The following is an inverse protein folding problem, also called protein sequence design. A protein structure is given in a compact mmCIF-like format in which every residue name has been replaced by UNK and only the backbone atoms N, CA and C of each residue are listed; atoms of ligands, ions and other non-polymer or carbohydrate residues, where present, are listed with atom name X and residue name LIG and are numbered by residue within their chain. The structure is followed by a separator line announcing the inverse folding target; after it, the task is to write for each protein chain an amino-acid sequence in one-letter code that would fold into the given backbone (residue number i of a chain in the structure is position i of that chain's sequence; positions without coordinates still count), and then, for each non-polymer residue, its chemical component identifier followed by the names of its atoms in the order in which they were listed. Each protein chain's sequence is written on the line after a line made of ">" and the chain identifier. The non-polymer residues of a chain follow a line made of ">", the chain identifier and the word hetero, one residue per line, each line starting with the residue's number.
data_IF_146330186068
#
_entry.id   IF_146330186068
#
_cell.length_a   1.000
_cell.length_b   1.000
_cell.length_c   1.000
_cell.angle_alpha   90.00
_cell.angle_beta   90.00
_cell.angle_gamma   90.00
#
_symmetry.space_group_name_H-M   'P 1'
#
loop_
_entity.id
_entity.type
_entity.pdbx_description
1 polymer ?
#
# COMPACT_ATOMS: atom_id res chain seq x y z
N UNK A 1 67.43 53.59 52.97
CA UNK A 1 68.82 52.77 52.11
C UNK A 1 68.57 51.24 52.40
N UNK A 2 67.99 50.79 50.94
CA UNK A 2 67.77 49.22 50.30
C UNK A 2 66.56 49.19 50.20
N UNK A 3 65.68 49.40 49.01
CA UNK A 3 64.71 48.66 48.64
C UNK A 3 64.20 47.54 48.33
N UNK A 4 63.44 46.59 48.76
CA UNK A 4 63.38 45.37 47.74
C UNK A 4 61.93 45.23 47.03
N UNK A 5 62.05 45.25 45.89
CA UNK A 5 60.65 44.74 45.06
C UNK A 5 60.49 43.34 45.01
N UNK A 6 59.49 43.11 45.53
CA UNK A 6 58.73 41.87 45.42
C UNK A 6 57.74 42.29 43.88
N UNK A 7 58.07 40.98 43.06
CA UNK A 7 57.55 40.10 42.03
C UNK A 7 56.35 39.94 42.49
N UNK A 8 55.08 40.22 42.44
CA UNK A 8 53.87 39.55 42.05
C UNK A 8 53.74 38.75 40.81
N UNK A 9 53.29 37.06 40.74
CA UNK A 9 53.60 36.00 39.82
C UNK A 9 52.10 36.25 39.79
N UNK A 10 51.34 36.86 38.84
CA UNK A 10 49.66 36.67 38.58
C UNK A 10 49.64 34.83 38.07
N UNK A 11 49.47 33.97 38.65
CA UNK A 11 49.05 32.88 37.93
C UNK A 11 47.63 32.82 37.15
N UNK A 12 47.99 32.28 35.82
CA UNK A 12 47.04 32.74 35.22
C UNK A 12 46.14 31.06 35.11
N UNK A 13 45.00 30.91 35.69
CA UNK A 13 44.26 29.50 35.27
C UNK A 13 43.22 29.48 33.91
N UNK A 14 44.03 28.72 33.71
CA UNK A 14 43.06 28.21 32.22
C UNK A 14 42.37 27.29 32.62
N UNK A 15 40.81 27.84 32.76
CA UNK A 15 39.72 26.95 33.32
C UNK A 15 38.88 26.30 31.61
N UNK A 16 39.75 24.90 31.78
CA UNK A 16 38.91 24.10 30.21
C UNK A 16 37.67 23.80 30.72
N UNK A 17 36.64 24.83 29.89
CA UNK A 17 35.47 24.13 29.83
C UNK A 17 35.67 22.64 29.12
N UNK A 18 34.66 21.78 30.17
CA UNK A 18 34.18 20.70 29.10
C UNK A 18 33.51 20.54 27.53
N UNK A 19 33.91 20.15 26.48
CA UNK A 19 33.29 19.75 25.45
C UNK A 19 31.94 19.07 25.86
N UNK A 20 31.52 19.72 25.45
CA UNK A 20 29.66 19.23 25.28
C UNK A 20 29.99 18.67 24.09
N UNK A 21 29.39 17.11 24.46
CA UNK A 21 29.38 15.96 23.62
C UNK A 21 27.87 16.21 23.16
N UNK A 22 27.81 16.89 21.89
CA UNK A 22 26.88 17.02 21.33
C UNK A 22 26.55 15.48 21.09
N UNK A 23 25.64 15.30 22.06
CA UNK A 23 25.03 13.79 21.63
C UNK A 23 23.37 13.73 20.47
N UNK A 24 24.05 13.50 19.01
CA UNK A 24 23.87 13.60 17.78
C UNK A 24 22.83 12.63 17.93
N UNK A 25 21.74 12.69 18.60
CA UNK A 25 20.48 11.53 18.27
C UNK A 25 20.33 11.52 16.91
N UNK A 26 21.03 11.05 16.17
CA UNK A 26 20.49 10.16 14.60
C UNK A 26 18.89 9.68 14.96
N UNK A 27 17.84 10.59 14.33
CA UNK A 27 17.04 10.05 14.50
C UNK A 27 16.55 8.93 13.43
N UNK A 28 16.90 7.43 14.21
CA UNK A 28 16.67 7.01 12.82
C UNK A 28 15.53 7.25 12.35
N UNK A 29 15.60 7.20 10.87
CA UNK A 29 14.88 7.47 9.91
C UNK A 29 13.48 6.51 10.16
N UNK A 30 12.22 7.01 10.16
CA UNK A 30 10.83 5.87 10.60
C UNK A 30 10.61 4.96 9.19
N UNK A 31 11.25 3.90 9.23
CA UNK A 31 10.79 2.65 7.96
C UNK A 31 8.86 2.57 7.82
N UNK A 32 9.00 2.72 6.75
CA UNK A 32 7.41 2.73 6.13
C UNK A 32 7.07 1.55 5.37
N UNK A 33 5.86 0.98 5.09
CA UNK A 33 5.15 -0.06 4.83
C UNK A 33 5.49 0.48 3.16
N UNK A 34 5.81 -0.38 1.97
CA UNK A 34 6.25 -0.56 0.94
C UNK A 34 5.16 -0.45 0.18
N UNK A 35 4.03 -1.45 0.39
CA UNK A 35 3.24 -1.58 -0.77
C UNK A 35 2.28 -2.57 0.41
N UNK A 36 1.05 -3.44 -0.23
CA UNK A 36 0.05 -4.60 0.05
C UNK A 36 1.55 -5.43 -0.88
N UNK A 37 1.48 -6.04 0.58
CA UNK A 37 2.72 -8.09 0.15
C UNK A 37 1.65 -9.24 -0.43
N UNK A 38 0.22 -8.49 0.17
CA UNK A 38 -0.81 -9.97 -0.19
C UNK A 38 -2.06 -9.59 0.36
N UNK A 39 -3.31 -10.18 0.04
CA UNK A 39 -4.42 -10.51 0.43
C UNK A 39 -5.10 -11.78 0.63
N UNK A 40 -4.71 -12.19 1.58
CA UNK A 40 -5.71 -13.66 2.27
C UNK A 40 -6.92 -13.33 2.86
N UNK A 41 -7.82 -14.24 1.99
CA UNK A 41 -9.24 -14.41 1.81
C UNK A 41 -9.24 -15.98 2.54
N UNK A 42 -10.83 -16.09 3.25
CA UNK A 42 -11.07 -17.37 2.81
C UNK A 42 -11.93 -17.95 2.18
N UNK A 43 -11.87 -19.02 1.82
CA UNK A 43 -12.92 -19.77 0.54
C UNK A 43 -13.14 -21.12 1.27
N UNK A 44 -14.30 -21.21 0.11
CA UNK A 44 -15.04 -22.50 0.23
C UNK A 44 -14.15 -23.48 -0.51
N UNK A 45 -13.96 -23.28 -1.24
CA UNK A 45 -13.30 -23.95 -2.54
C UNK A 45 -11.68 -22.89 -3.09
N UNK A 46 -10.37 -23.10 -2.19
CA UNK A 46 -9.60 -22.40 -2.31
C UNK A 46 -9.04 -22.76 -4.14
N UNK A 47 -8.87 -24.07 -4.36
CA UNK A 47 -8.42 -24.70 -5.48
C UNK A 47 -9.03 -23.85 -7.11
N UNK A 48 -10.45 -23.71 -6.58
CA UNK A 48 -11.40 -23.10 -7.95
C UNK A 48 -11.29 -21.52 -7.85
N UNK A 49 -11.49 -21.16 -6.40
CA UNK A 49 -11.39 -19.86 -6.63
C UNK A 49 -9.84 -18.93 -7.13
N UNK A 50 -8.85 -20.04 -6.75
CA UNK A 50 -7.50 -19.58 -7.23
C UNK A 50 -7.52 -19.62 -8.70
N UNK A 51 -8.15 -21.04 -9.60
CA UNK A 51 -8.14 -20.98 -11.00
C UNK A 51 -9.36 -19.87 -11.73
N UNK A 52 -10.17 -19.51 -10.91
CA UNK A 52 -11.04 -18.53 -11.64
C UNK A 52 -10.05 -16.75 -11.44
N UNK A 53 -9.26 -16.38 -10.25
CA UNK A 53 -8.72 -15.41 -10.53
C UNK A 53 -7.70 -15.22 -11.79
N UNK A 54 -6.68 -16.07 -11.65
CA UNK A 54 -6.00 -16.52 -12.66
C UNK A 54 -6.39 -16.37 -14.06
N UNK A 55 -7.66 -16.87 -14.52
CA UNK A 55 -8.43 -17.05 -15.61
C UNK A 55 -9.15 -15.69 -16.18
N UNK A 56 -9.41 -15.09 -15.17
CA UNK A 56 -10.46 -13.97 -15.49
C UNK A 56 -9.86 -12.72 -14.86
N UNK A 57 -8.75 -12.83 -14.19
CA UNK A 57 -8.29 -11.36 -13.53
C UNK A 57 -6.82 -11.24 -14.13
N UNK A 58 -6.11 -12.77 -14.40
CA UNK A 58 -4.75 -12.58 -14.58
C UNK A 58 -3.36 -13.09 -13.42
N UNK A 59 -4.65 -12.78 -11.95
CA UNK A 59 -3.61 -13.19 -11.01
C UNK A 59 -3.36 -14.35 -10.49
N UNK A 60 -1.84 -14.91 -10.57
CA UNK A 60 -1.19 -16.18 -10.41
C UNK A 60 -1.79 -16.81 -9.45
N UNK A 61 -2.09 -17.76 -9.07
CA UNK A 61 -2.21 -18.95 -7.85
C UNK A 61 -0.91 -18.40 -6.77
N UNK A 62 -1.05 -18.96 -5.21
CA UNK A 62 -0.22 -19.11 -4.49
C UNK A 62 1.26 -19.76 -5.34
N UNK A 63 2.35 -19.68 -5.39
CA UNK A 63 3.30 -20.81 -5.75
C UNK A 63 3.52 -21.53 -4.61
N UNK A 64 3.38 -22.61 -5.29
CA UNK A 64 3.89 -24.00 -4.78
C UNK A 64 5.80 -24.37 -4.54
N UNK A 65 6.20 -23.99 -5.30
CA UNK A 65 7.88 -23.79 -4.83
C UNK A 65 8.58 -22.28 -4.66
N UNK A 66 9.49 -22.63 -4.38
CA UNK A 66 10.73 -21.61 -4.28
C UNK A 66 11.05 -20.94 -5.79
N UNK A 67 10.72 -22.31 -6.49
CA UNK A 67 11.16 -21.70 -8.45
C UNK A 67 9.80 -20.76 -9.22
N UNK A 68 8.45 -21.09 -8.65
CA UNK A 68 7.42 -20.43 -8.88
C UNK A 68 7.52 -18.91 -8.69
N UNK A 69 7.21 -17.94 -10.12
CA UNK A 69 6.87 -16.77 -9.81
C UNK A 69 5.29 -16.32 -8.95
N UNK A 70 5.40 -15.33 -7.91
CA UNK A 70 4.44 -14.80 -7.51
C UNK A 70 3.81 -14.51 -8.82
N UNK A 71 1.97 -13.73 -8.52
CA UNK A 71 2.16 -12.65 -9.45
C UNK A 71 2.56 -11.15 -8.91
N UNK A 72 2.72 -10.75 -10.05
CA UNK A 72 3.48 -9.21 -10.02
C UNK A 72 2.85 -8.15 -9.75
N UNK A 73 2.53 -7.57 -9.80
CA UNK A 73 1.58 -6.21 -9.39
C UNK A 73 2.33 -4.86 -10.47
N UNK A 74 1.47 -4.14 -11.15
CA UNK A 74 1.94 -3.26 -12.05
C UNK A 74 2.48 -2.37 -11.25
N UNK A 75 3.74 -1.22 -11.18
CA UNK A 75 3.79 0.03 -10.63
C UNK A 75 2.17 1.00 -10.63
N UNK A 76 1.86 1.51 -9.44
CA UNK A 76 0.96 2.44 -9.62
C UNK A 76 0.18 2.93 -8.14
N UNK A 77 -1.16 3.67 -7.90
CA UNK A 77 -1.74 3.96 -7.01
C UNK A 77 -2.17 2.70 -6.37
N UNK A 78 -2.06 2.72 -5.01
CA UNK A 78 -2.78 1.57 -4.58
C UNK A 78 -3.72 2.71 -3.25
N UNK A 79 -5.60 2.73 -3.09
CA UNK A 79 -5.91 3.00 -2.15
C UNK A 79 -6.23 2.34 -1.03
N UNK A 80 -6.18 2.84 -0.06
CA UNK A 80 -6.46 2.35 1.27
C UNK A 80 -7.23 2.94 2.32
N UNK A 81 -8.11 2.49 2.21
CA UNK A 81 -9.60 3.49 2.70
C UNK A 81 -10.25 2.76 3.86
N UNK A 82 -10.30 3.22 5.25
CA UNK A 82 -11.43 2.62 5.91
C UNK A 82 -12.50 2.96 5.85
N UNK A 83 -13.50 2.65 5.50
CA UNK A 83 -14.89 2.95 5.10
C UNK A 83 -15.95 2.77 6.97
N UNK A 84 -17.09 3.98 7.38
CA UNK A 84 -17.99 3.68 8.05
C UNK A 84 -18.49 2.47 7.64
N UNK A 85 -19.15 1.31 8.69
CA UNK A 85 -20.24 0.23 8.50
C UNK A 85 -21.16 0.97 7.79
N UNK A 86 -21.99 2.11 7.52
CA UNK A 86 -22.87 2.76 6.73
C UNK A 86 -22.28 3.57 5.64
N UNK A 87 -21.45 2.91 4.95
CA UNK A 87 -20.97 3.04 3.57
C UNK A 87 -22.01 2.39 2.58
N UNK A 88 -23.39 3.06 2.57
CA UNK A 88 -24.26 2.52 1.75
C UNK A 88 -24.12 2.04 0.35
N UNK A 89 -23.86 1.18 -0.05
CA UNK A 89 -23.73 0.79 -1.88
C UNK A 89 -22.38 0.23 -2.04
N UNK A 90 -21.29 0.59 -1.23
CA UNK A 90 -20.01 0.37 -1.93
C UNK A 90 -19.50 -1.08 -1.21
N UNK A 91 -19.97 -1.88 -0.66
CA UNK A 91 -20.57 -3.19 -0.19
C UNK A 91 -21.23 -3.79 0.07
N UNK A 92 -21.50 -5.28 -0.40
CA UNK A 92 -22.47 -6.24 -0.30
C UNK A 92 -22.67 -6.36 1.29
N UNK A 93 -24.22 -6.61 1.75
CA UNK A 93 -24.47 -6.96 3.23
C UNK A 93 -23.31 -7.97 3.13
N UNK A 94 -23.01 -7.96 4.71
CA UNK A 94 -21.81 -8.96 5.50
C UNK A 94 -20.78 -9.14 5.23
N UNK A 95 -20.24 -8.25 3.83
CA UNK A 95 -19.02 -8.07 3.39
C UNK A 95 -18.09 -7.13 4.13
N UNK A 96 -17.07 -7.23 4.40
CA UNK A 96 -16.05 -6.11 5.40
C UNK A 96 -15.37 -5.76 4.30
N UNK A 97 -14.95 -5.98 3.30
CA UNK A 97 -13.98 -5.68 2.49
C UNK A 97 -14.22 -6.03 0.68
N UNK A 98 -13.66 -5.08 0.19
CA UNK A 98 -13.92 -5.22 -1.31
C UNK A 98 -11.99 -5.07 -2.15
N UNK A 99 -12.12 -5.85 -2.94
CA UNK A 99 -10.75 -6.01 -3.62
C UNK A 99 -11.12 -4.91 -4.94
N UNK A 100 -10.20 -3.62 -5.16
CA UNK A 100 -10.04 -2.96 -6.25
C UNK A 100 -8.90 -3.19 -7.21
N UNK A 101 -9.23 -3.48 -8.17
CA UNK A 101 -8.32 -3.67 -9.28
C UNK A 101 -7.89 -2.85 -10.45
N UNK A 102 -6.56 -2.29 -10.50
CA UNK A 102 -6.30 -1.11 -11.85
C UNK A 102 -6.31 -1.88 -12.86
N UNK A 103 -6.57 -1.55 -13.80
CA UNK A 103 -7.08 -1.79 -15.43
C UNK A 103 -6.52 -0.96 -16.11
N UNK A 104 -6.18 -1.33 -17.34
CA UNK A 104 -5.66 -0.08 -18.34
C UNK A 104 -6.59 0.29 -19.22
N UNK A 105 -7.84 -0.48 -19.69
CA UNK A 105 -8.73 -0.02 -20.21
C UNK A 105 -10.18 -1.11 -19.67
N UNK A 106 -11.06 -0.14 -18.93
CA UNK A 106 -11.88 -0.99 -18.78
C UNK A 106 -13.19 -1.41 -19.09
N UNK A 107 -13.12 -0.88 -20.88
CA UNK A 107 -14.41 -1.10 -21.97
C UNK A 107 -14.19 -2.84 -22.47
N UNK A 108 -12.48 -2.68 -22.70
CA UNK A 108 -11.84 -4.14 -23.02
C UNK A 108 -11.65 -5.05 -22.33
N UNK A 109 -11.74 -4.80 -20.60
CA UNK A 109 -11.78 -5.65 -20.01
C UNK A 109 -12.98 -6.08 -19.41
N UNK A 110 -13.79 -5.26 -19.42
CA UNK A 110 -15.16 -5.66 -19.32
C UNK A 110 -15.88 -7.00 -20.30
N UNK A 111 -15.87 -6.14 -21.54
CA UNK A 111 -15.87 -7.35 -22.95
C UNK A 111 -15.29 -8.59 -22.95
N UNK A 112 -14.33 -8.71 -22.25
CA UNK A 112 -13.66 -9.97 -22.03
C UNK A 112 -14.13 -10.52 -20.92
N UNK A 113 -14.50 -9.98 -19.62
CA UNK A 113 -15.19 -10.74 -18.64
C UNK A 113 -16.75 -11.06 -19.11
N UNK A 114 -17.60 -10.57 -19.83
CA UNK A 114 -18.46 -10.50 -20.14
C UNK A 114 -18.52 -11.79 -21.29
N UNK A 115 -17.09 -11.94 -22.24
CA UNK A 115 -17.64 -12.95 -22.98
C UNK A 115 -17.14 -14.38 -22.31
N UNK A 116 -16.48 -14.27 -21.10
CA UNK A 116 -16.41 -15.41 -20.36
C UNK A 116 -17.43 -15.51 -19.59
N UNK A 117 -18.79 -15.20 -19.44
CA UNK A 117 -20.09 -15.17 -18.73
C UNK A 117 -19.63 -15.18 -17.85
N UNK A 118 -18.87 -13.89 -17.27
CA UNK A 118 -18.88 -13.30 -16.20
C UNK A 118 -20.17 -12.18 -15.73
N UNK A 119 -20.92 -11.50 -14.81
CA UNK A 119 -21.35 -11.05 -14.69
C UNK A 119 -20.65 -9.62 -13.98
N UNK A 120 -20.52 -8.15 -15.09
CA UNK A 120 -19.99 -7.38 -14.62
C UNK A 120 -20.80 -6.13 -15.08
N UNK A 121 -20.42 -4.81 -14.12
CA UNK A 121 -21.60 -3.77 -14.51
C UNK A 121 -20.35 -2.57 -14.57
N UNK A 122 -20.56 -1.98 -15.44
CA UNK A 122 -19.16 -0.64 -15.72
C UNK A 122 -20.35 0.53 -15.00
N UNK A 123 -19.78 1.50 -14.42
CA UNK A 123 -20.61 1.97 -13.42
C UNK A 123 -21.01 3.68 -14.69
N UNK A 124 -21.98 4.16 -14.94
CA UNK A 124 -22.22 5.02 -16.64
C UNK A 124 -21.47 6.56 -15.59
N UNK A 125 -21.28 6.66 -14.65
CA UNK A 125 -20.54 7.51 -14.06
C UNK A 125 -18.71 7.87 -14.26
N UNK A 126 -18.30 8.98 -15.23
CA UNK A 126 -16.86 9.33 -15.00
C UNK A 126 -16.62 10.04 -13.72
N UNK A 127 -15.75 9.43 -13.06
CA UNK A 127 -15.35 10.46 -11.65
C UNK A 127 -13.65 11.15 -12.38
N UNK A 128 -13.46 11.96 -11.62
CA UNK A 128 -12.34 12.96 -11.13
C UNK A 128 -10.80 11.73 -11.53
N UNK A 129 -10.94 10.65 -10.64
CA UNK A 129 -9.94 9.72 -10.29
C UNK A 129 -10.11 9.09 -11.42
N UNK A 130 -11.10 8.68 -12.34
CA UNK A 130 -10.98 7.47 -13.05
C UNK A 130 -12.40 6.75 -13.54
N UNK A 131 -12.36 5.19 -13.78
CA UNK A 131 -14.09 4.96 -14.25
C UNK A 131 -13.84 3.78 -13.77
N UNK A 132 -14.48 3.37 -13.47
CA UNK A 132 -15.31 1.81 -12.42
C UNK A 132 -16.24 0.88 -13.00
N UNK A 133 -16.05 -0.19 -12.56
CA UNK A 133 -16.99 -1.24 -13.14
C UNK A 133 -17.19 -2.17 -11.42
N UNK A 134 -17.80 -2.73 -11.38
CA UNK A 134 -18.36 -3.75 -10.21
C UNK A 134 -18.62 -5.00 -10.71
N UNK A 135 -18.31 -6.28 -9.67
CA UNK A 135 -18.11 -7.45 -10.43
C UNK A 135 -18.23 -8.42 -8.83
N UNK A 136 -18.25 -9.35 -8.87
CA UNK A 136 -18.08 -10.57 -7.38
C UNK A 136 -17.55 -11.71 -8.00
N UNK A 137 -17.01 -12.43 -7.26
CA UNK A 137 -16.26 -13.30 -7.71
C UNK A 137 -17.30 -14.67 -7.18
N UNK A 138 -17.26 -16.06 -7.75
CA UNK A 138 -17.81 -17.16 -7.72
C UNK A 138 -18.53 -17.38 -5.80
N UNK A 139 -17.27 -16.85 -5.32
CA UNK A 139 -17.98 -16.68 -3.19
C UNK A 139 -18.72 -15.55 -3.17
N UNK A 140 -19.09 -14.45 -4.13
CA UNK A 140 -19.69 -13.45 -3.87
C UNK A 140 -18.68 -12.33 -3.22
N UNK A 141 -17.89 -12.99 -3.44
CA UNK A 141 -16.53 -11.45 -2.57
C UNK A 141 -16.73 -10.43 -3.75
N UNK A 142 -16.78 -8.70 -3.05
CA UNK A 142 -16.60 -7.90 -4.30
C UNK A 142 -15.11 -7.23 -4.56
N UNK A 143 -15.30 -7.19 -5.97
CA UNK A 143 -14.55 -6.80 -6.92
C UNK A 143 -15.05 -5.40 -7.54
N UNK A 144 -14.19 -4.43 -7.32
CA UNK A 144 -14.16 -2.92 -8.40
C UNK A 144 -12.88 -3.14 -9.22
N UNK A 145 -13.04 -2.89 -10.36
CA UNK A 145 -12.22 -2.61 -11.25
C UNK A 145 -12.21 -1.03 -11.61
N UNK A 146 -10.70 -0.57 -11.60
CA UNK A 146 -11.07 0.79 -11.47
C UNK A 146 -9.27 1.03 -12.86
N UNK A 147 -10.14 1.91 -13.90
CA UNK A 147 -9.07 2.72 -14.94
C UNK A 147 -8.58 3.92 -14.33
N UNK A 148 -7.73 4.20 -13.94
CA UNK A 148 -7.06 5.28 -13.17
C UNK A 148 -7.14 6.20 -14.32
N UNK A 149 -7.51 7.55 -13.74
CA UNK A 149 -7.59 8.55 -14.49
C UNK A 149 -6.07 9.49 -13.88
N UNK A 150 -4.91 9.24 -14.45
CA UNK A 150 -3.72 10.11 -14.17
C UNK A 150 -3.67 11.03 -14.79
N UNK A 151 -2.57 11.79 -14.38
CA UNK A 151 -2.62 13.29 -14.42
C UNK A 151 -1.65 13.74 -15.95
#
# INVERSE_FOLDING_TARGET
>A
MRVLSGFLAAGLMVVSAPASVANAQQSAERQEALGIGGLFVRAADPAALSAWYEKHLGINPVPTSYDDTPWVQQEGPTIFSPMPDIAEGMLPEGKSWMLNLRVADIEAFVAQLKADGVAVEIDPQTYPNGRFATLADPEGNPIQLWEPKLP
#
